data_IF_332009357859
#
_entry.id   IF_332009357859
#
_cell.length_a   1.000
_cell.length_b   1.000
_cell.length_c   1.000
_cell.angle_alpha   90.00
_cell.angle_beta   90.00
_cell.angle_gamma   90.00
#
_symmetry.space_group_name_H-M   'P 1'
#
loop_
_entity.id
_entity.type
_entity.pdbx_description
1 polymer ?
#
# COMPACT_ATOMS: atom_id res chain seq x y z
N UNK A 1 -3.25 -39.67 13.23
CA UNK A 1 -3.33 -38.88 14.29
C UNK A 1 -3.96 -39.33 15.56
N UNK A 2 -5.01 -39.29 15.69
CA UNK A 2 -6.22 -39.54 16.93
C UNK A 2 -5.84 -40.96 17.50
N UNK A 3 -5.40 -41.91 16.69
CA UNK A 3 -5.55 -43.47 17.14
C UNK A 3 -4.35 -43.49 17.96
N UNK A 4 -3.04 -42.41 17.40
CA UNK A 4 -1.96 -42.60 18.34
C UNK A 4 -1.88 -41.90 19.57
N UNK A 5 -2.62 -40.44 19.36
CA UNK A 5 -3.11 -40.06 20.82
C UNK A 5 -3.48 -40.98 21.54
N UNK A 6 -4.51 -41.23 21.27
CA UNK A 6 -5.01 -42.59 21.83
C UNK A 6 -4.41 -43.44 22.56
N UNK A 7 -3.85 -44.75 21.86
CA UNK A 7 -3.01 -45.39 22.59
C UNK A 7 -1.91 -45.01 23.40
N UNK A 8 -1.33 -43.51 23.01
CA UNK A 8 -0.50 -42.66 24.10
C UNK A 8 -1.05 -42.29 25.34
N UNK A 9 -2.55 -42.37 25.60
CA UNK A 9 -3.08 -41.83 26.43
C UNK A 9 -3.58 -43.05 27.12
N UNK A 10 -3.95 -44.47 26.66
CA UNK A 10 -4.02 -45.67 27.38
C UNK A 10 -2.58 -45.92 27.57
N UNK A 11 -1.56 -45.83 27.33
CA UNK A 11 -0.17 -45.77 28.05
C UNK A 11 -0.06 -44.85 29.39
N UNK A 12 -0.17 -44.29 29.31
CA UNK A 12 -0.26 -43.10 30.58
C UNK A 12 -0.98 -43.81 31.67
N UNK A 13 -2.48 -43.68 31.42
CA UNK A 13 -3.75 -44.19 31.73
C UNK A 13 -2.98 -45.80 32.59
N UNK A 14 -2.51 -46.40 32.11
CA UNK A 14 -1.96 -47.89 32.73
C UNK A 14 -0.58 -47.53 33.89
N UNK A 15 -0.08 -46.03 33.60
CA UNK A 15 1.01 -46.07 34.50
C UNK A 15 0.29 -45.23 35.65
N UNK A 16 -0.47 -44.63 35.64
CA UNK A 16 -1.41 -43.77 36.62
C UNK A 16 -1.72 -44.68 37.82
N UNK A 17 -2.56 -46.44 36.75
CA UNK A 17 -3.10 -46.97 37.77
C UNK A 17 -2.37 -46.93 38.82
N UNK A 18 -1.81 -46.90 40.14
CA UNK A 18 -1.43 -47.45 41.22
C UNK A 18 -2.22 -48.22 42.40
N UNK A 19 -2.48 -49.91 42.43
CA UNK A 19 -3.31 -50.28 43.39
C UNK A 19 -4.44 -51.20 42.59
N UNK A 20 -4.88 -51.92 43.13
CA UNK A 20 -6.20 -53.02 42.15
C UNK A 20 -7.87 -52.70 42.47
N UNK A 21 -7.74 -51.72 42.53
CA UNK A 21 -8.85 -50.86 42.86
C UNK A 21 -9.64 -49.30 42.36
N UNK A 22 -9.47 -49.57 40.83
CA UNK A 22 -9.90 -48.13 40.12
C UNK A 22 -10.69 -48.65 38.60
N UNK A 23 -11.92 -49.61 39.14
CA UNK A 23 -12.76 -49.92 38.78
C UNK A 23 -13.08 -49.22 37.62
N UNK A 24 -13.37 -47.70 37.74
CA UNK A 24 -13.55 -46.84 36.69
C UNK A 24 -12.77 -46.65 35.73
N UNK A 25 -11.17 -46.54 36.12
CA UNK A 25 -10.36 -46.26 34.99
C UNK A 25 -10.39 -47.41 34.03
N UNK A 26 -10.14 -48.71 34.84
CA UNK A 26 -9.96 -49.70 33.79
C UNK A 26 -11.14 -49.84 33.10
N UNK A 27 -12.54 -49.57 33.60
CA UNK A 27 -13.74 -49.52 32.55
C UNK A 27 -13.41 -48.32 31.44
N UNK A 28 -13.15 -47.35 31.67
CA UNK A 28 -12.62 -45.83 30.55
C UNK A 28 -11.52 -46.93 29.80
N UNK A 29 -10.50 -47.46 30.07
CA UNK A 29 -9.25 -48.02 29.45
C UNK A 29 -10.09 -49.05 28.46
N UNK A 30 -11.06 -49.75 28.76
CA UNK A 30 -11.45 -51.18 27.98
C UNK A 30 -12.00 -50.21 26.93
N UNK A 31 -13.16 -49.16 27.00
CA UNK A 31 -14.11 -48.76 26.09
C UNK A 31 -12.91 -48.05 25.38
N UNK A 32 -11.88 -47.49 25.21
CA UNK A 32 -11.10 -46.75 24.77
C UNK A 32 -10.32 -48.26 23.74
N UNK A 33 -9.73 -48.73 24.35
CA UNK A 33 -9.43 -49.68 23.47
C UNK A 33 -10.14 -50.57 22.37
N UNK A 34 -11.14 -50.83 23.13
CA UNK A 34 -12.31 -51.26 21.83
C UNK A 34 -12.64 -49.84 20.69
N UNK A 35 -12.64 -48.67 20.80
CA UNK A 35 -12.94 -47.79 19.84
C UNK A 35 -11.87 -47.54 19.27
N UNK A 36 -10.46 -47.84 19.77
CA UNK A 36 -9.10 -47.92 18.91
C UNK A 36 -9.32 -49.31 17.93
N UNK A 37 -9.15 -50.19 18.30
CA UNK A 37 -9.58 -51.31 17.46
C UNK A 37 -10.30 -51.17 16.87
N UNK A 38 -12.18 -51.16 16.39
CA UNK A 38 -13.09 -50.15 15.60
C UNK A 38 -12.48 -49.34 15.10
N UNK A 39 -11.82 -48.77 15.22
CA UNK A 39 -11.39 -47.39 14.19
C UNK A 39 -10.09 -47.77 13.33
N UNK A 40 -8.85 -49.17 13.99
CA UNK A 40 -8.17 -49.22 13.05
C UNK A 40 -9.12 -50.58 11.87
N UNK A 41 -10.11 -51.32 12.47
CA UNK A 41 -10.69 -52.16 11.39
C UNK A 41 -11.39 -51.39 10.37
N UNK A 42 -11.90 -50.08 10.58
CA UNK A 42 -12.33 -48.82 9.57
C UNK A 42 -11.68 -47.82 8.96
N UNK A 43 -10.28 -47.97 9.47
CA UNK A 43 -9.14 -46.97 9.00
C UNK A 43 -9.19 -47.62 7.24
N UNK A 44 -9.48 -47.12 6.53
CA UNK A 44 -8.94 -47.39 5.24
C UNK A 44 -6.87 -47.76 5.28
N UNK A 45 -7.12 -48.50 4.98
CA UNK A 45 -4.82 -49.58 4.80
C UNK A 45 -4.62 -48.69 3.68
N UNK A 46 -3.85 -47.70 3.42
CA UNK A 46 -4.17 -46.35 2.90
C UNK A 46 -2.18 -46.44 3.45
N UNK A 47 -1.04 -46.88 2.74
CA UNK A 47 -0.03 -46.76 2.99
C UNK A 47 0.54 -45.24 3.32
N UNK A 48 1.46 -44.96 4.42
CA UNK A 48 1.46 -43.07 4.77
C UNK A 48 2.16 -42.34 3.60
N UNK A 49 2.96 -43.13 2.51
CA UNK A 49 3.20 -42.38 0.85
C UNK A 49 2.25 -42.11 0.18
N UNK A 50 1.02 -43.01 -0.13
CA UNK A 50 -0.23 -42.72 -0.77
C UNK A 50 -0.74 -41.74 0.13
N UNK A 51 -0.99 -41.25 1.13
CA UNK A 51 -1.79 -40.32 2.11
C UNK A 51 -1.15 -39.17 1.78
N UNK A 52 0.42 -38.93 2.09
CA UNK A 52 1.40 -37.99 2.01
C UNK A 52 0.98 -37.17 0.19
N UNK A 53 0.82 -37.95 -0.60
CA UNK A 53 0.25 -37.76 -2.09
C UNK A 53 -0.39 -36.72 -2.30
N UNK A 54 -1.44 -37.98 -1.42
CA UNK A 54 -3.26 -37.12 -1.76
C UNK A 54 -3.16 -36.11 -1.04
N UNK A 55 -2.64 -35.95 0.38
CA UNK A 55 -2.51 -34.47 0.74
C UNK A 55 -1.97 -33.27 0.00
N UNK A 56 -0.59 -33.50 -0.80
CA UNK A 56 -0.29 -32.74 -1.59
C UNK A 56 -1.25 -32.35 -3.06
N UNK A 57 -1.67 -33.43 -3.41
CA UNK A 57 -2.58 -33.37 -4.34
C UNK A 57 -3.90 -32.44 -4.45
N UNK A 58 -4.52 -32.64 -2.70
CA UNK A 58 -5.48 -31.96 -1.93
C UNK A 58 -5.23 -30.49 -1.81
N UNK A 59 -3.50 -29.83 -1.15
CA UNK A 59 -3.28 -28.94 -1.11
C UNK A 59 -3.42 -28.38 -2.35
N UNK A 60 -3.20 -28.39 -3.32
CA UNK A 60 -2.44 -27.85 -5.24
C UNK A 60 -3.81 -27.73 -5.66
N UNK A 61 -4.61 -28.93 -5.64
CA UNK A 61 -6.38 -28.81 -6.72
C UNK A 61 -7.14 -28.22 -5.64
N UNK A 62 -7.68 -28.43 -4.25
CA UNK A 62 -8.62 -27.93 -3.88
C UNK A 62 -8.52 -26.60 -3.73
N UNK A 63 -9.25 -25.27 -4.09
CA UNK A 63 -9.45 -24.37 -4.01
C UNK A 63 -9.86 -23.94 -2.27
N UNK A 64 -9.23 -23.36 -1.54
CA UNK A 64 -9.25 -23.13 -0.62
C UNK A 64 -9.80 -22.10 -0.15
N UNK A 65 -10.96 -21.53 0.13
CA UNK A 65 -11.51 -20.61 0.75
C UNK A 65 -11.17 -20.13 2.28
N UNK A 66 -10.87 -19.05 2.20
CA UNK A 66 -10.13 -18.50 3.53
C UNK A 66 -10.96 -17.48 4.17
N UNK A 67 -12.21 -17.92 4.54
CA UNK A 67 -13.60 -16.39 4.99
C UNK A 67 -12.67 -15.44 6.09
N UNK A 68 -12.09 -14.31 5.81
CA UNK A 68 -11.95 -13.33 6.56
C UNK A 68 -13.16 -13.59 7.84
N UNK A 69 -12.19 -13.56 8.78
CA UNK A 69 -12.97 -13.30 10.33
C UNK A 69 -13.12 -12.12 10.72
N UNK A 70 -12.59 -11.41 10.09
CA UNK A 70 -12.68 -10.03 10.11
C UNK A 70 -13.49 -9.25 9.80
N UNK A 71 -14.40 -8.29 10.58
CA UNK A 71 -16.20 -7.64 10.57
C UNK A 71 -15.92 -7.05 9.15
N UNK A 72 -14.70 -5.79 9.00
CA UNK A 72 -14.14 -4.72 8.51
C UNK A 72 -13.17 -5.64 7.62
N UNK A 73 -12.70 -4.96 6.21
CA UNK A 73 -11.65 -4.89 5.48
C UNK A 73 -10.85 -4.26 6.01
N UNK A 74 -9.39 -4.99 6.80
CA UNK A 74 -8.20 -3.69 6.83
C UNK A 74 -7.85 -3.45 5.55
N UNK A 75 -7.94 -2.21 5.52
CA UNK A 75 -7.34 -1.68 4.56
C UNK A 75 -6.42 -0.44 5.03
N UNK A 76 -4.97 -0.86 4.19
CA UNK A 76 -3.04 -0.31 4.31
C UNK A 76 -3.68 0.87 3.24
N UNK A 77 -4.25 2.49 3.23
CA UNK A 77 -3.68 3.12 2.41
C UNK A 77 -2.58 3.47 1.76
N UNK A 78 -1.09 2.96 2.20
CA UNK A 78 -0.08 3.37 2.51
C UNK A 78 0.48 1.62 2.69
N UNK A 79 1.28 1.18 1.34
CA UNK A 79 1.76 0.15 1.43
C UNK A 79 3.25 0.37 2.57
N UNK A 80 3.21 -0.40 3.02
CA UNK A 80 4.55 -1.23 3.91
C UNK A 80 5.62 -1.27 3.73
N UNK A 81 5.53 -2.02 3.03
CA UNK A 81 6.61 -3.09 1.89
C UNK A 81 7.27 -2.46 1.18
N UNK A 82 8.68 -2.75 0.62
CA UNK A 82 9.27 -2.28 -0.54
C UNK A 82 8.73 -2.30 -1.91
N UNK A 83 8.70 -0.96 -2.51
CA UNK A 83 8.19 -1.34 -4.26
C UNK A 83 9.13 -2.13 -4.66
N UNK A 84 7.87 -3.03 -5.89
CA UNK A 84 8.55 -4.40 -6.69
C UNK A 84 7.86 -4.06 -8.11
N UNK A 85 8.45 -4.12 -9.08
CA UNK A 85 8.02 -3.95 -10.05
C UNK A 85 7.86 -5.97 -10.66
N UNK A 86 6.43 -5.62 -11.14
CA UNK A 86 5.94 -7.24 -11.33
C UNK A 86 6.62 -7.06 -12.99
N UNK A 87 7.33 -6.26 -13.69
CA UNK A 87 7.95 -6.35 -14.65
C UNK A 87 9.43 -7.01 -14.81
N UNK A 88 9.83 -7.91 -15.17
CA UNK A 88 11.29 -8.82 -15.46
C UNK A 88 11.79 -8.63 -16.59
N UNK A 89 13.17 -8.54 -16.46
CA UNK A 89 13.63 -8.96 -18.25
C UNK A 89 13.36 -10.05 -19.00
N UNK A 90 13.24 -11.20 -18.44
CA UNK A 90 13.56 -12.39 -18.55
C UNK A 90 12.17 -12.80 -18.70
N UNK A 91 11.10 -12.32 -18.50
CA UNK A 91 9.79 -12.37 -18.83
C UNK A 91 9.53 -12.07 -20.46
N UNK A 92 9.95 -10.59 -20.59
CA UNK A 92 9.94 -9.52 -21.92
C UNK A 92 10.65 -10.50 -22.86
N UNK A 93 11.81 -11.17 -22.76
CA UNK A 93 12.64 -12.16 -23.41
C UNK A 93 12.19 -12.95 -23.94
N UNK A 94 11.04 -13.49 -23.15
CA UNK A 94 10.27 -14.82 -23.12
C UNK A 94 8.85 -14.92 -23.98
N UNK A 95 8.40 -13.10 -23.80
CA UNK A 95 7.10 -13.43 -24.85
C UNK A 95 7.61 -12.79 -26.47
N UNK A 96 7.15 -13.13 -27.21
CA UNK A 96 7.20 -12.86 -28.78
C UNK A 96 6.90 -11.09 -28.78
N UNK A 97 8.04 -10.53 -29.27
CA UNK A 97 7.59 -9.02 -29.39
C UNK A 97 6.35 -8.37 -30.03
N UNK A 98 5.68 -9.10 -30.40
CA UNK A 98 4.27 -8.46 -30.88
C UNK A 98 2.93 -9.09 -30.01
N UNK A 99 3.39 -9.44 -29.25
CA UNK A 99 2.43 -10.10 -28.13
C UNK A 99 2.07 -8.97 -26.92
N UNK A 100 1.07 -8.96 -26.10
CA UNK A 100 0.97 -8.00 -25.15
C UNK A 100 1.31 -8.55 -24.09
N UNK A 101 2.08 -7.97 -22.69
CA UNK A 101 2.50 -8.08 -21.46
C UNK A 101 1.11 -7.96 -20.45
N UNK A 102 0.61 -8.84 -20.14
CA UNK A 102 -0.57 -8.59 -19.15
C UNK A 102 -0.19 -8.75 -17.77
N UNK A 103 -0.29 -7.29 -16.91
CA UNK A 103 -0.18 -7.25 -15.45
C UNK A 103 -1.56 -7.10 -14.87
N UNK A 104 -1.65 -7.90 -13.96
CA UNK A 104 -3.12 -7.45 -12.58
C UNK A 104 -2.24 -7.21 -11.50
N UNK A 105 -2.97 -6.06 -10.76
CA UNK A 105 -2.53 -5.62 -9.52
C UNK A 105 -3.65 -5.20 -8.94
N UNK A 106 -3.90 -6.56 -7.72
CA UNK A 106 -5.02 -6.44 -6.89
C UNK A 106 -4.38 -6.07 -5.45
N UNK A 107 -5.39 -5.28 -5.52
CA UNK A 107 -5.02 -4.47 -3.79
C UNK A 107 -3.64 -3.37 -3.91
N UNK A 108 -4.65 -2.39 -5.06
CA UNK A 108 -3.53 -1.01 -5.59
C UNK A 108 -2.25 -0.56 -4.75
N UNK A 109 -3.36 0.14 -3.37
CA UNK A 109 -2.84 0.73 -2.49
C UNK A 109 -2.34 2.16 -3.04
N UNK A 110 -1.20 2.66 -2.60
CA UNK A 110 -0.66 3.76 -2.87
C UNK A 110 0.35 3.18 -4.52
N UNK A 111 -0.28 2.32 -5.19
CA UNK A 111 0.41 2.07 -6.79
C UNK A 111 1.82 1.71 -6.90
N UNK A 112 2.46 1.80 -5.74
CA UNK A 112 3.79 2.02 -5.64
C UNK A 112 4.42 0.82 -6.91
N UNK A 113 3.99 -0.54 -7.00
CA UNK A 113 4.79 -1.49 -7.35
C UNK A 113 4.34 -1.26 -8.93
N UNK A 114 3.05 -0.38 -8.85
CA UNK A 114 2.67 -0.59 -10.59
C UNK A 114 3.78 0.69 -11.00
N UNK A 115 4.28 1.75 -10.45
CA UNK A 115 4.64 2.40 -10.61
C UNK A 115 6.30 1.98 -10.54
N UNK A 116 6.89 1.05 -10.00
CA UNK A 116 7.94 0.63 -10.07
C UNK A 116 8.02 -0.56 -11.20
N UNK A 117 6.82 -1.17 -11.57
CA UNK A 117 6.82 -1.61 -12.98
C UNK A 117 6.94 -0.83 -14.14
N UNK A 118 6.54 0.76 -14.25
CA UNK A 118 6.43 1.26 -15.33
C UNK A 118 7.92 1.50 -15.66
N UNK A 119 8.43 1.90 -14.37
CA UNK A 119 9.70 2.81 -13.99
C UNK A 119 11.11 1.74 -14.87
N UNK A 120 10.73 0.18 -14.27
CA UNK A 120 12.02 -0.54 -14.75
C UNK A 120 11.35 -1.20 -16.33
N UNK A 121 10.04 -1.15 -17.16
CA UNK A 121 9.80 -0.97 -18.40
C UNK A 121 10.53 -0.39 -19.13
N UNK A 122 10.11 1.03 -18.70
CA UNK A 122 11.11 2.47 -19.74
C UNK A 122 12.32 2.31 -19.67
N UNK A 123 13.19 2.01 -18.32
CA UNK A 123 14.10 1.47 -18.28
C UNK A 123 15.27 0.52 -18.79
N UNK A 124 14.19 -0.54 -18.94
CA UNK A 124 15.02 -1.61 -19.52
C UNK A 124 14.81 -1.21 -21.34
N UNK A 125 13.24 -0.86 -21.65
CA UNK A 125 13.52 -0.34 -23.00
C UNK A 125 14.62 1.08 -24.02
N UNK A 126 14.32 1.68 -22.50
CA UNK A 126 15.81 2.90 -23.04
C UNK A 126 16.85 2.39 -22.87
N UNK A 127 17.52 1.42 -22.63
CA UNK A 127 18.30 0.40 -22.87
C UNK A 127 19.24 0.29 -24.02
N UNK A 128 17.76 -0.38 -24.65
CA UNK A 128 17.72 -1.33 -25.95
C UNK A 128 17.83 -3.17 -25.25
N UNK A 129 17.68 -3.05 -24.35
CA UNK A 129 17.93 -4.67 -23.35
C UNK A 129 16.47 -5.68 -23.78
N UNK A 130 15.34 -4.55 -23.99
CA UNK A 130 14.08 -5.40 -24.71
C UNK A 130 13.61 -4.47 -25.64
N UNK A 131 12.49 -4.93 -26.88
CA UNK A 131 12.22 -4.05 -27.61
C UNK A 131 10.54 -3.54 -26.88
N UNK A 132 10.61 -2.03 -27.57
CA UNK A 132 9.39 -1.47 -27.10
C UNK A 132 7.94 -1.94 -27.58
N UNK A 133 6.88 -2.74 -27.32
CA UNK A 133 5.93 -3.32 -26.80
C UNK A 133 4.59 -2.76 -26.11
N UNK A 134 3.45 -3.31 -26.84
CA UNK A 134 2.33 -2.85 -25.58
C UNK A 134 2.31 -3.83 -24.02
N UNK A 135 1.72 -3.31 -23.56
CA UNK A 135 1.62 -3.76 -21.92
C UNK A 135 0.03 -3.37 -21.53
N UNK A 136 -0.22 -4.05 -20.77
CA UNK A 136 -1.80 -4.18 -20.49
C UNK A 136 -1.77 -4.10 -18.89
N UNK A 137 -1.50 -3.43 -17.83
CA UNK A 137 -2.42 -3.49 -16.57
C UNK A 137 -3.54 -3.35 -16.34
N UNK A 138 -4.12 -4.32 -15.43
CA UNK A 138 -5.29 -4.14 -14.67
C UNK A 138 -5.08 -3.56 -13.66
N UNK A 139 -5.80 -2.69 -12.84
CA UNK A 139 -5.20 -1.95 -11.15
C UNK A 139 -6.83 -2.39 -10.76
N UNK A 140 -6.71 -3.06 -9.52
CA UNK A 140 -7.94 -3.50 -9.13
C UNK A 140 -7.89 -3.03 -7.74
N UNK A 141 -8.62 -2.46 -6.70
CA UNK A 141 -8.97 -2.21 -5.17
C UNK A 141 -10.12 -2.08 -5.17
N UNK A 142 -10.38 -2.22 -3.69
CA UNK A 142 -11.90 -2.59 -3.35
C UNK A 142 -12.27 -0.89 -2.59
N UNK A 143 -10.86 -0.07 -2.21
CA UNK A 143 -11.59 1.39 -2.09
C UNK A 143 -11.25 2.17 -3.33
N UNK A 144 -12.19 2.47 -3.56
CA UNK A 144 -12.49 3.53 -4.86
C UNK A 144 -11.76 4.44 -4.62
N UNK A 145 -11.80 5.08 -2.99
CA UNK A 145 -10.43 6.73 -3.25
C UNK A 145 -9.64 6.45 -3.54
N UNK A 146 -9.31 5.26 -3.40
CA UNK A 146 -7.37 4.76 -3.79
C UNK A 146 -7.43 5.11 -5.41
N UNK A 147 -8.34 4.36 -6.01
CA UNK A 147 -8.18 4.35 -7.63
C UNK A 147 -8.34 5.85 -8.09
N UNK A 148 -9.34 6.76 -7.11
CA UNK A 148 -9.64 7.73 -7.63
C UNK A 148 -8.05 8.70 -7.44
N UNK A 149 -7.01 8.76 -6.03
CA UNK A 149 -6.34 9.00 -6.06
C UNK A 149 -5.34 8.85 -7.29
N UNK A 150 -4.99 7.60 -7.23
CA UNK A 150 -4.22 7.20 -8.24
C UNK A 150 -4.51 7.52 -9.86
N UNK A 151 -5.50 7.78 -10.09
CA UNK A 151 -6.51 8.50 -11.43
C UNK A 151 -5.57 9.87 -11.10
N UNK A 152 -5.93 10.84 -10.40
CA UNK A 152 -5.24 11.68 -10.31
C UNK A 152 -3.63 11.96 -10.66
N UNK A 153 -2.92 11.39 -9.81
CA UNK A 153 -1.45 11.40 -9.84
C UNK A 153 -1.14 10.77 -11.30
N UNK A 154 -2.02 9.50 -11.74
CA UNK A 154 -1.41 9.80 -14.01
C UNK A 154 -2.15 10.74 -14.70
N UNK A 155 -2.98 11.58 -14.34
CA UNK A 155 -3.54 12.73 -14.68
C UNK A 155 -2.40 13.50 -14.68
N UNK A 156 -1.54 14.40 -13.59
CA UNK A 156 -0.92 14.34 -13.53
C UNK A 156 0.49 14.44 -14.25
N UNK A 157 0.92 12.97 -13.97
CA UNK A 157 1.99 12.37 -15.06
C UNK A 157 1.58 12.92 -16.36
N UNK A 158 0.70 12.02 -16.40
CA UNK A 158 0.26 12.54 -18.16
C UNK A 158 0.65 13.82 -18.72
N UNK A 159 0.35 15.19 -17.57
CA UNK A 159 -0.04 16.15 -18.26
C UNK A 159 2.04 16.57 -17.82
N UNK A 160 2.58 16.05 -16.88
CA UNK A 160 3.76 16.31 -17.13
C UNK A 160 4.45 15.62 -18.26
N UNK A 161 3.84 14.82 -18.96
CA UNK A 161 4.76 14.06 -20.16
C UNK A 161 4.55 14.92 -21.45
N UNK A 162 3.43 16.55 -21.53
CA UNK A 162 3.47 17.01 -22.30
C UNK A 162 3.48 18.42 -21.98
N UNK A 163 4.55 19.00 -20.86
CA UNK A 163 5.26 20.27 -20.64
C UNK A 163 6.66 20.33 -21.62
N UNK A 164 7.05 21.36 -21.92
CA UNK A 164 8.19 21.27 -23.08
C UNK A 164 9.52 21.97 -21.59
N UNK A 165 10.73 21.50 -22.27
CA UNK A 165 11.38 22.04 -21.63
C UNK A 165 11.65 23.35 -21.36
N UNK A 166 11.33 24.06 -21.63
CA UNK A 166 11.05 25.75 -21.79
C UNK A 166 10.07 25.87 -20.20
N UNK A 167 9.18 25.50 -20.33
CA UNK A 167 8.23 25.33 -18.97
C UNK A 167 8.35 24.86 -17.49
N UNK A 168 10.09 24.87 -17.26
CA UNK A 168 10.76 24.49 -16.01
C UNK A 168 9.51 24.57 -15.09
N UNK A 169 8.86 26.12 -14.27
CA UNK A 169 7.94 26.07 -13.41
C UNK A 169 6.21 25.22 -13.49
N UNK A 170 6.18 25.28 -14.22
CA UNK A 170 4.95 24.25 -14.67
C UNK A 170 5.92 22.45 -14.05
N UNK A 171 6.56 22.29 -14.90
CA UNK A 171 6.62 21.03 -14.59
C UNK A 171 7.48 20.42 -12.68
N UNK A 172 7.42 22.00 -11.90
CA UNK A 172 8.25 21.90 -10.87
C UNK A 172 6.82 22.09 -10.17
N UNK A 173 5.57 22.46 -10.15
CA UNK A 173 4.17 22.79 -9.69
C UNK A 173 3.44 21.41 -10.23
N UNK A 174 3.64 20.58 -11.15
CA UNK A 174 2.99 19.65 -10.98
C UNK A 174 3.96 18.16 -10.37
N UNK A 175 5.19 18.35 -10.46
CA UNK A 175 5.67 17.65 -9.74
C UNK A 175 5.63 18.02 -8.31
N UNK A 176 5.20 19.18 -7.86
CA UNK A 176 5.06 19.05 -6.08
C UNK A 176 3.38 18.71 -6.16
N UNK A 177 2.53 19.04 -6.89
CA UNK A 177 1.42 18.50 -6.63
C UNK A 177 0.74 16.95 -6.53
N UNK A 178 2.25 15.99 -7.39
CA UNK A 178 2.56 14.90 -7.11
C UNK A 178 2.98 14.48 -6.16
N UNK A 179 3.82 14.62 -5.73
CA UNK A 179 5.05 14.43 -4.23
C UNK A 179 3.96 14.79 -3.26
N UNK A 180 3.47 16.07 -2.83
CA UNK A 180 2.36 16.18 -2.12
C UNK A 180 0.73 15.34 -2.09
N UNK A 181 0.26 14.60 -3.04
CA UNK A 181 -0.35 13.78 -3.18
C UNK A 181 -0.20 12.43 -2.46
N UNK A 182 1.24 11.77 -3.10
CA UNK A 182 1.62 10.43 -2.57
C UNK A 182 2.23 10.65 -1.41
N UNK A 183 2.85 11.38 -0.60
CA UNK A 183 3.70 11.14 0.38
C UNK A 183 2.66 11.98 1.48
N UNK A 184 2.21 13.02 1.35
CA UNK A 184 1.86 14.37 2.64
C UNK A 184 0.43 13.87 3.30
N UNK A 185 -0.09 14.43 4.24
CA UNK A 185 -0.91 14.39 4.86
C UNK A 185 -1.70 16.22 4.65
N UNK A 186 -0.51 16.89 4.62
CA UNK A 186 -0.88 18.23 4.13
C UNK A 186 -0.13 18.71 3.05
N UNK A 187 -0.72 20.19 2.59
CA UNK A 187 -0.72 20.42 1.12
C UNK A 187 -0.39 21.87 1.20
N UNK A 188 0.32 22.33 0.98
CA UNK A 188 0.47 24.09 0.65
C UNK A 188 -1.11 24.27 -0.12
N UNK A 189 -1.09 25.54 0.01
CA UNK A 189 -2.55 26.32 -0.60
C UNK A 189 -2.25 26.15 -2.43
N UNK A 190 -1.52 26.79 -3.15
CA UNK A 190 -0.67 26.37 -4.34
C UNK A 190 -1.14 25.20 -4.76
N UNK A 191 -0.78 24.29 -4.06
CA UNK A 191 -0.78 22.72 -4.23
C UNK A 191 -2.03 22.01 -4.21
N UNK A 192 -2.66 22.54 -3.34
CA UNK A 192 -4.37 22.12 -3.77
C UNK A 192 -5.12 23.05 -4.67
N UNK A 193 -4.81 24.20 -5.10
CA UNK A 193 -5.16 24.86 -6.18
C UNK A 193 -5.11 24.01 -7.17
N UNK A 194 -3.67 23.63 -7.55
CA UNK A 194 -3.89 22.82 -8.87
C UNK A 194 -4.31 21.44 -9.13
N UNK A 195 -4.21 20.89 -7.65
CA UNK A 195 -5.16 19.55 -7.33
C UNK A 195 -6.90 19.87 -7.78
N UNK A 196 -6.86 20.98 -6.94
CA UNK A 196 -8.82 21.37 -7.04
C UNK A 196 -9.06 21.23 -9.24
N UNK A 197 -7.99 22.37 -9.93
CA UNK A 197 -8.21 22.30 -11.38
C UNK A 197 -8.60 20.87 -11.74
N UNK A 198 -7.32 19.53 -11.21
CA UNK A 198 -7.09 18.34 -12.01
C UNK A 198 -8.44 17.54 -11.52
N UNK A 199 -9.03 17.57 -10.44
CA UNK A 199 -10.64 17.35 -10.25
C UNK A 199 -11.44 17.85 -10.87
N UNK A 200 -11.68 19.60 -10.67
CA UNK A 200 -12.44 19.70 -11.72
C UNK A 200 -12.34 19.51 -13.05
N UNK A 201 -10.75 18.76 -13.73
CA UNK A 201 -10.64 18.84 -15.15
C UNK A 201 -11.69 16.86 -15.19
N UNK A 202 -11.44 16.20 -14.32
CA UNK A 202 -12.03 14.83 -14.15
C UNK A 202 -13.33 14.43 -13.96
N UNK A 203 -13.57 15.75 -13.01
CA UNK A 203 -15.46 15.65 -12.97
C UNK A 203 -16.06 15.81 -13.96
N UNK A 204 -15.36 17.14 -14.86
CA UNK A 204 -15.80 17.56 -15.87
C UNK A 204 -16.14 16.49 -17.25
N UNK A 205 -14.87 15.67 -17.11
CA UNK A 205 -14.75 14.33 -18.03
C UNK A 205 -15.57 13.37 -18.20
N UNK A 206 -15.69 12.76 -16.71
CA UNK A 206 -16.48 11.76 -16.33
C UNK A 206 -17.84 12.13 -16.56
N UNK A 207 -18.42 13.06 -15.90
CA UNK A 207 -19.75 13.23 -16.40
C UNK A 207 -20.13 13.44 -17.24
N UNK A 208 -19.88 13.66 -18.64
CA UNK A 208 -19.88 13.93 -19.89
C UNK A 208 -19.75 12.80 -21.01
N UNK A 209 -19.46 11.19 -19.49
CA UNK A 209 -19.34 9.88 -19.97
C UNK A 209 -17.90 9.95 -21.15
N UNK A 210 -16.80 10.57 -20.80
CA UNK A 210 -15.95 10.46 -21.59
C UNK A 210 -14.19 9.56 -20.53
N UNK A 211 -13.72 9.01 -21.31
CA UNK A 211 -12.53 8.36 -20.45
C UNK A 211 -11.40 9.49 -19.79
N UNK A 212 -10.94 9.56 -19.09
CA UNK A 212 -10.14 11.06 -18.37
C UNK A 212 -8.88 11.00 -19.33
N UNK A 213 -7.95 9.75 -19.53
CA UNK A 213 -6.78 9.45 -20.11
C UNK A 213 -7.14 8.47 -21.44
N UNK A 214 -6.27 9.10 -22.66
CA UNK A 214 -6.75 8.59 -23.69
C UNK A 214 -5.78 6.37 -23.54
N UNK A 215 -4.91 6.32 -22.16
CA UNK A 215 -4.44 4.88 -21.79
C UNK A 215 -5.23 4.58 -20.63
N UNK A 216 -5.70 4.90 -20.42
CA UNK A 216 -6.61 4.68 -19.22
C UNK A 216 -8.06 4.05 -19.36
N UNK A 217 -8.30 2.85 -19.40
CA UNK A 217 -9.99 2.99 -19.48
C UNK A 217 -10.70 2.25 -17.82
N UNK A 218 -11.48 3.42 -17.38
CA UNK A 218 -12.43 3.17 -16.65
C UNK A 218 -13.74 2.64 -16.79
N UNK A 219 -14.12 1.40 -15.82
CA UNK A 219 -15.30 0.30 -15.88
C UNK A 219 -16.47 1.58 -15.89
N UNK A 220 -17.37 1.72 -16.70
CA UNK A 220 -18.81 2.62 -17.19
C UNK A 220 -19.26 2.02 -15.37
N UNK A 221 -19.23 1.09 -15.32
CA UNK A 221 -20.20 0.73 -13.55
C UNK A 221 -19.72 1.08 -12.80
N UNK A 222 -17.92 1.91 -12.67
CA UNK A 222 -17.39 2.43 -11.75
C UNK A 222 -17.36 3.68 -12.17
N UNK A 223 -17.93 4.39 -12.81
CA UNK A 223 -17.72 5.94 -12.81
C UNK A 223 -18.37 6.44 -11.86
N UNK A 224 -19.13 5.83 -11.12
CA UNK A 224 -20.18 6.91 -10.59
C UNK A 224 -19.41 6.84 -9.01
N UNK A 225 -18.36 6.12 -9.13
CA UNK A 225 -17.69 6.47 -7.32
C UNK A 225 -16.62 7.08 -7.40
N UNK A 226 -15.98 6.83 -9.17
CA UNK A 226 -15.21 7.72 -9.15
C UNK A 226 -15.51 9.10 -8.77
N UNK A 227 -16.60 9.33 -9.37
CA UNK A 227 -16.90 11.18 -9.14
C UNK A 227 -18.16 11.59 -7.88
N UNK A 228 -18.35 10.25 -6.97
CA UNK A 228 -18.45 10.30 -5.97
C UNK A 228 -17.67 10.74 -5.04
N UNK A 229 -16.04 9.79 -5.01
CA UNK A 229 -14.94 10.32 -4.22
C UNK A 229 -14.22 11.96 -4.64
N UNK A 230 -14.25 12.15 -5.76
CA UNK A 230 -13.59 13.01 -6.16
C UNK A 230 -14.54 14.28 -6.03
N UNK A 231 -15.95 14.10 -6.03
CA UNK A 231 -17.09 15.11 -5.19
C UNK A 231 -17.01 15.56 -3.47
N UNK A 232 -15.89 14.46 -2.85
CA UNK A 232 -16.47 14.54 -1.66
C UNK A 232 -14.72 15.56 -1.26
N UNK A 233 -14.13 15.74 -2.83
CA UNK A 233 -12.57 16.03 -2.17
C UNK A 233 -12.79 17.63 -2.95
N UNK A 234 -13.65 17.58 -3.63
CA UNK A 234 -13.45 18.81 -4.08
C UNK A 234 -12.98 20.23 -2.53
N UNK A 235 -13.06 21.55 -2.95
CA UNK A 235 -13.07 22.39 -1.60
C UNK A 235 -14.37 22.70 -1.85
N UNK A 236 -14.76 22.61 -0.30
CA UNK A 236 -15.90 22.80 0.18
C UNK A 236 -16.87 21.10 0.24
N UNK A 237 -15.87 20.44 -0.59
CA UNK A 237 -16.89 19.10 0.10
C UNK A 237 -16.57 18.26 1.38
N UNK A 238 -17.33 17.35 1.34
CA UNK A 238 -18.03 16.24 2.41
C UNK A 238 -16.23 16.49 3.64
N UNK A 239 -15.53 16.44 3.04
CA UNK A 239 -14.57 16.18 4.19
C UNK A 239 -13.20 16.96 4.42
N UNK A 240 -13.69 18.55 3.58
CA UNK A 240 -12.70 19.56 3.72
C UNK A 240 -12.67 20.11 5.11
N UNK A 241 -14.05 19.84 6.18
CA UNK A 241 -13.90 20.28 7.13
C UNK A 241 -13.97 19.15 8.67
N UNK A 242 -13.10 17.80 7.58
CA UNK A 242 -13.03 17.02 9.00
C UNK A 242 -11.96 17.09 10.23
N UNK A 243 -10.36 17.73 9.30
CA UNK A 243 -10.05 17.66 10.26
C UNK A 243 -8.96 19.31 9.73
N UNK A 244 -8.67 19.80 11.17
CA UNK A 244 -7.64 21.04 11.19
C UNK A 244 -6.33 20.48 10.61
N UNK A 245 -5.70 21.78 10.23
CA UNK A 245 -4.24 21.33 9.86
C UNK A 245 -3.10 21.03 10.72
N UNK A 246 -3.85 22.01 12.28
CA UNK A 246 -3.07 21.58 13.09
C UNK A 246 -3.23 19.88 13.69
N UNK A 247 -4.27 19.59 14.36
CA UNK A 247 -4.65 18.43 14.40
C UNK A 247 -4.44 17.12 13.31
N UNK A 248 -4.14 17.43 12.17
CA UNK A 248 -2.99 16.64 11.28
C UNK A 248 -1.93 16.80 11.29
N UNK A 249 -1.13 18.50 11.81
CA UNK A 249 -0.20 17.85 12.50
C UNK A 249 0.67 17.33 13.40
N UNK A 250 -0.59 17.35 14.69
CA UNK A 250 -0.16 16.66 15.86
C UNK A 250 -0.10 15.70 15.87
N UNK A 251 -1.17 14.83 14.73
CA UNK A 251 -1.34 13.27 14.45
C UNK A 251 -0.18 12.90 14.22
N UNK A 252 0.62 13.89 12.60
CA UNK A 252 1.69 13.34 11.87
C UNK A 252 2.55 12.93 13.41
N UNK A 253 3.33 14.31 13.86
CA UNK A 253 4.35 13.98 14.95
C UNK A 253 3.88 12.73 15.91
N UNK A 254 3.00 12.96 16.36
CA UNK A 254 2.71 11.81 17.39
C UNK A 254 3.01 10.00 16.86
N UNK A 255 2.64 9.87 15.51
CA UNK A 255 2.80 8.64 14.58
C UNK A 255 4.07 8.79 14.52
N UNK A 256 5.31 9.54 13.93
CA UNK A 256 6.46 9.77 14.18
C UNK A 256 6.85 9.46 15.46
N UNK A 257 7.10 10.01 16.30
CA UNK A 257 7.30 9.58 17.85
C UNK A 257 7.14 8.19 18.19
N UNK A 258 5.85 7.91 17.90
CA UNK A 258 5.65 6.26 17.99
C UNK A 258 6.71 5.26 17.64
N UNK A 259 6.70 4.44 18.10
CA UNK A 259 7.84 3.30 18.30
C UNK A 259 8.48 2.48 17.08
N UNK A 260 7.53 2.83 16.19
CA UNK A 260 7.66 2.34 14.63
C UNK A 260 8.96 3.14 13.34
N UNK A 261 9.32 4.33 13.80
CA UNK A 261 9.98 5.35 12.63
C UNK A 261 11.71 5.11 14.18
N UNK A 262 11.18 5.66 15.79
CA UNK A 262 12.47 5.68 16.45
C UNK A 262 13.38 4.16 16.42
N UNK A 263 12.80 3.05 16.26
CA UNK A 263 13.37 1.83 16.16
C UNK A 263 13.86 1.37 14.65
N UNK A 264 14.09 2.12 14.04
CA UNK A 264 14.62 1.74 12.21
C UNK A 264 15.73 1.98 12.75
N UNK A 265 16.50 0.50 12.57
CA UNK A 265 18.17 0.55 12.46
C UNK A 265 19.00 1.24 11.70
N UNK A 266 20.03 1.47 12.18
CA UNK A 266 21.12 2.55 11.36
C UNK A 266 21.35 1.88 9.74
N UNK A 267 21.00 0.48 9.49
CA UNK A 267 21.32 0.20 8.01
C UNK A 267 20.04 1.25 7.35
N UNK A 268 18.79 1.48 7.80
CA UNK A 268 17.27 1.62 7.35
C UNK A 268 17.77 3.32 7.15
N UNK A 269 18.33 4.23 7.92
CA UNK A 269 19.07 5.74 7.45
C UNK A 269 19.91 5.77 6.57
N UNK A 270 20.67 4.64 6.11
CA UNK A 270 21.80 4.88 5.40
C UNK A 270 21.17 4.38 4.08
N UNK A 271 20.18 3.77 3.68
CA UNK A 271 19.37 3.83 2.66
C UNK A 271 18.59 5.13 2.21
N UNK A 272 18.36 5.87 3.30
CA UNK A 272 18.36 7.28 2.56
C UNK A 272 19.00 8.17 2.11
N UNK A 273 20.12 8.18 2.63
CA UNK A 273 21.16 8.76 2.01
C UNK A 273 21.81 10.09 2.94
N UNK A 274 22.74 10.90 2.61
CA UNK A 274 23.09 11.87 3.60
C UNK A 274 22.46 12.80 3.12
N UNK A 275 21.91 13.44 1.85
CA UNK A 275 21.49 14.50 2.03
C UNK A 275 20.12 15.22 2.34
N UNK A 276 19.09 13.90 2.86
CA UNK A 276 17.98 14.63 3.16
C UNK A 276 17.68 14.37 4.53
N UNK A 277 18.86 14.58 5.19
CA UNK A 277 18.69 14.43 7.01
C UNK A 277 18.19 15.63 7.54
N UNK A 278 18.41 16.60 7.49
CA UNK A 278 17.61 17.88 8.05
C UNK A 278 16.28 17.96 7.73
N UNK A 279 16.22 17.80 6.53
CA UNK A 279 14.20 17.69 5.57
C UNK A 279 13.22 16.91 6.79
N UNK A 280 14.43 15.34 7.10
CA UNK A 280 13.66 14.46 8.03
C UNK A 280 13.71 14.87 9.31
N UNK A 281 14.91 15.47 9.64
CA UNK A 281 14.63 15.74 11.27
C UNK A 281 13.69 17.23 11.37
N UNK A 282 13.34 17.64 10.23
CA UNK A 282 12.29 18.72 10.15
C UNK A 282 11.52 18.44 10.37
N UNK A 283 10.67 17.14 9.39
CA UNK A 283 9.79 16.43 9.33
C UNK A 283 9.03 15.75 10.52
N UNK A 284 10.16 15.07 10.85
CA UNK A 284 9.88 14.37 12.40
C UNK A 284 9.37 15.57 13.52
N UNK A 285 10.19 16.81 13.55
CA UNK A 285 9.56 17.70 14.49
C UNK A 285 8.36 18.53 14.33
N UNK A 286 7.80 19.01 13.01
CA UNK A 286 6.55 19.15 12.94
C UNK A 286 5.69 18.40 11.88
N UNK A 287 6.08 17.49 11.35
CA UNK A 287 4.85 16.89 10.63
C UNK A 287 4.42 17.30 9.23
N UNK A 288 5.52 17.98 8.62
CA UNK A 288 5.34 18.76 7.65
C UNK A 288 6.32 18.97 6.40
N UNK A 289 6.14 18.49 5.34
CA UNK A 289 7.15 18.49 3.90
C UNK A 289 7.45 19.33 3.88
N UNK A 290 8.57 19.30 2.72
CA UNK A 290 9.03 20.86 2.44
C UNK A 290 8.77 20.72 0.77
N UNK A 291 7.98 21.47 0.51
CA UNK A 291 8.03 21.85 -1.37
C UNK A 291 9.44 22.02 -1.78
N UNK A 292 9.29 22.48 -2.86
CA UNK A 292 10.88 22.60 -3.92
C UNK A 292 11.08 24.33 -3.65
N UNK A 293 12.01 24.76 -3.68
CA UNK A 293 12.48 25.75 -2.90
C UNK A 293 12.11 26.37 -4.18
N UNK A 294 12.28 25.99 -5.50
CA UNK A 294 11.86 27.64 -6.13
C UNK A 294 10.33 27.27 -6.31
N UNK A 295 9.48 26.09 -5.94
CA UNK A 295 8.34 26.72 -5.85
C UNK A 295 7.73 27.80 -4.86
N UNK A 296 8.29 27.23 -3.40
CA UNK A 296 8.18 28.62 -2.35
C UNK A 296 8.24 29.38 -2.88
N UNK A 297 9.43 29.75 -3.25
CA UNK A 297 10.36 31.21 -3.90
C UNK A 297 9.20 32.13 -4.66
N UNK A 298 8.18 31.58 -5.77
CA UNK A 298 7.56 31.69 -6.46
C UNK A 298 5.75 31.76 -5.84
N UNK A 299 5.42 31.07 -5.41
CA UNK A 299 4.26 31.39 -4.37
C UNK A 299 4.12 31.87 -3.49
N UNK A 300 5.09 31.97 -2.33
CA UNK A 300 4.78 31.79 -0.93
C UNK A 300 6.51 32.07 -0.16
N UNK A 301 7.27 32.97 -0.72
CA UNK A 301 8.63 33.39 -0.41
C UNK A 301 8.62 33.58 0.96
N UNK A 302 8.00 33.75 1.55
CA UNK A 302 7.72 34.11 3.38
C UNK A 302 8.40 32.31 3.56
N UNK A 303 7.22 31.40 3.32
CA UNK A 303 7.22 30.16 3.75
C UNK A 303 8.93 29.55 3.26
N UNK A 304 9.33 29.79 2.09
CA UNK A 304 10.91 29.65 1.56
C UNK A 304 11.81 29.80 2.94
N UNK A 305 11.70 31.10 3.32
CA UNK A 305 12.71 31.89 4.50
C UNK A 305 12.80 31.26 5.32
N UNK A 306 11.53 31.03 5.75
CA UNK A 306 10.81 29.92 7.19
C UNK A 306 11.73 28.56 7.08
N UNK A 307 11.17 27.98 5.84
CA UNK A 307 11.93 26.51 5.53
C UNK A 307 13.06 26.83 5.65
N UNK A 308 14.29 27.49 5.18
CA UNK A 308 15.51 27.50 5.17
C UNK A 308 15.98 27.87 6.95
N UNK A 309 15.47 28.76 7.22
CA UNK A 309 15.60 29.18 9.13
C UNK A 309 15.11 27.49 9.52
N UNK A 310 14.39 27.40 9.36
CA UNK A 310 14.01 26.15 10.22
C UNK A 310 14.95 24.58 10.28
N UNK A 311 15.59 24.63 8.76
CA UNK A 311 16.16 23.45 8.13
C UNK A 311 17.56 23.75 8.80
N UNK A 312 17.51 25.13 9.55
CA UNK A 312 19.30 25.23 10.58
C UNK A 312 19.00 24.99 11.61
N UNK A 313 17.92 25.18 12.47
CA UNK A 313 17.25 24.35 13.90
C UNK A 313 16.20 23.82 13.78
N UNK A 314 15.58 22.43 13.20
CA UNK A 314 14.67 21.27 13.23
C UNK A 314 13.74 21.57 14.49
N UNK A 315 14.63 21.66 15.45
CA UNK A 315 14.04 21.26 17.33
C UNK A 315 13.80 23.09 17.81
N UNK A 316 14.59 23.93 16.93
CA UNK A 316 14.38 25.44 17.45
C UNK A 316 12.81 26.00 17.38
N UNK A 317 13.22 27.01 18.03
CA UNK A 317 12.03 28.63 17.52
C UNK A 317 11.42 28.56 16.33
N UNK A 318 12.46 28.19 15.48
CA UNK A 318 12.19 28.85 13.91
C UNK A 318 11.08 27.81 13.51
N UNK A 319 11.18 26.51 13.61
CA UNK A 319 10.10 25.27 13.42
C UNK A 319 8.97 25.68 13.93
N UNK A 320 8.88 26.48 14.60
CA UNK A 320 7.06 27.01 15.22
C UNK A 320 6.87 28.39 14.57
N UNK A 321 7.29 28.72 13.58
CA UNK A 321 7.42 30.04 13.20
C UNK A 321 7.05 29.34 12.18
N UNK A 322 7.55 28.49 11.46
CA UNK A 322 7.30 28.04 10.31
C UNK A 322 6.15 27.03 10.49
N UNK A 323 5.99 26.24 11.39
CA UNK A 323 4.67 25.36 11.70
C UNK A 323 3.34 26.29 11.54
N UNK A 324 3.62 27.51 12.57
CA UNK A 324 2.63 28.58 12.33
C UNK A 324 1.95 29.30 11.57
N UNK A 325 3.01 29.84 10.28
CA UNK A 325 2.93 29.90 8.67
C UNK A 325 1.98 28.67 8.28
N UNK A 326 2.08 27.35 7.77
CA UNK A 326 1.94 26.42 7.50
C UNK A 326 0.08 26.23 8.22
N UNK A 327 -0.41 26.92 9.43
CA UNK A 327 -1.36 26.42 9.68
C UNK A 327 -1.94 28.15 9.66
N UNK A 328 -1.75 28.71 9.56
CA UNK A 328 -2.55 29.99 9.09
C UNK A 328 -2.42 29.75 7.94
N UNK A 329 -2.33 29.64 6.96
CA UNK A 329 -2.24 29.84 5.13
C UNK A 329 -2.40 28.36 4.57
N UNK A 330 -2.70 27.54 5.00
CA UNK A 330 -3.52 26.30 4.24
C UNK A 330 -5.10 25.97 5.11
#
# INVERSE_FOLDING_TARGET
MCVLFAKKAIHLMHKAVTGDEDSAFTTHIQKLEERIRKAEDNLPECPHQKQKERRVEILERLARYHPSMRSAGDYVTVGHDNAKSLFDETLALQVPAGETISFFNSGLGDARHFLASLISIAHEEAKGKIPKRRYHFTLNDINKHVLTRDLIIFSLLDKLSHVKEEQIFESVNILSTIYFMYVSCLMPKWVNEQLQEVIAELLRCLRNGQQPLEWIYLSEADIPFYIQALENWVSGGRVATAFTAKEVMESTISTMHDSIYNNKSDKYWEHIGPYCNKERELYCATGVLLPFLQAMQQHDPKLADLSLEALHNPRGRESRLFMTHVMTDN
#
